data_IF_262807412207
#
_entry.id   IF_262807412207
#
_cell.length_a   1.000
_cell.length_b   1.000
_cell.length_c   1.000
_cell.angle_alpha   90.00
_cell.angle_beta   90.00
_cell.angle_gamma   90.00
#
_symmetry.space_group_name_H-M   'P 1'
#
loop_
_entity.id
_entity.type
_entity.pdbx_description
1 polymer ?
#
# COMPACT_ATOMS: atom_id res chain seq x y z
N UNK A 1 -14.60 -13.41 -9.07
CA UNK A 1 -13.85 -13.60 -7.64
C UNK A 1 -12.59 -12.33 -8.26
N UNK A 2 -12.27 -12.44 -6.75
CA UNK A 2 -11.01 -11.62 -6.13
C UNK A 2 -9.84 -12.20 -6.69
N UNK A 3 -9.69 -11.68 -7.66
CA UNK A 3 -7.70 -11.73 -8.09
C UNK A 3 -6.52 -11.94 -7.50
N UNK A 4 -6.22 -13.13 -7.10
CA UNK A 4 -5.29 -13.68 -5.68
C UNK A 4 -4.34 -13.17 -6.70
N UNK A 5 -2.98 -12.84 -6.37
CA UNK A 5 -1.81 -12.55 -6.71
C UNK A 5 -0.92 -12.83 -5.74
N UNK A 6 0.08 -14.16 -5.84
CA UNK A 6 1.23 -14.72 -5.40
C UNK A 6 2.50 -13.93 -5.79
N UNK A 7 3.49 -13.71 -5.29
CA UNK A 7 4.83 -13.07 -5.79
C UNK A 7 5.42 -14.12 -6.46
N UNK A 8 5.93 -13.81 -7.65
CA UNK A 8 6.73 -14.67 -8.10
C UNK A 8 8.20 -13.98 -8.34
N UNK A 9 8.89 -14.97 -7.80
CA UNK A 9 10.66 -14.46 -7.89
C UNK A 9 10.76 -14.46 -9.75
N UNK A 10 11.30 -13.51 -9.51
CA UNK A 10 12.12 -12.53 -10.91
C UNK A 10 13.23 -13.56 -11.70
N UNK A 11 13.80 -14.23 -10.50
CA UNK A 11 15.25 -14.51 -10.68
C UNK A 11 15.00 -16.18 -11.00
N UNK A 12 13.74 -16.95 -10.56
CA UNK A 12 13.56 -18.34 -10.13
C UNK A 12 14.45 -19.04 -11.45
N UNK A 13 14.62 -18.62 -12.74
CA UNK A 13 15.22 -19.56 -13.61
C UNK A 13 16.65 -19.82 -13.03
N UNK A 14 17.42 -19.18 -12.31
CA UNK A 14 18.51 -18.98 -11.53
C UNK A 14 18.83 -19.90 -10.71
N UNK A 15 18.01 -20.50 -9.61
CA UNK A 15 17.67 -21.29 -8.26
C UNK A 15 18.22 -22.48 -8.95
N UNK A 16 19.37 -23.18 -8.25
CA UNK A 16 20.15 -24.33 -8.56
C UNK A 16 18.72 -25.50 -8.81
N UNK A 17 18.19 -25.77 -7.72
CA UNK A 17 17.14 -26.42 -7.73
C UNK A 17 16.49 -26.72 -8.90
N UNK A 18 16.18 -25.60 -9.44
CA UNK A 18 15.11 -25.65 -10.59
C UNK A 18 15.99 -25.54 -11.58
N UNK A 19 17.17 -25.16 -11.65
CA UNK A 19 18.25 -25.40 -13.06
C UNK A 19 18.45 -27.30 -13.17
N UNK A 20 18.56 -27.66 -12.05
CA UNK A 20 18.56 -28.89 -11.73
C UNK A 20 16.98 -30.00 -12.58
N UNK A 21 15.91 -29.39 -12.33
CA UNK A 21 14.58 -29.95 -12.94
C UNK A 21 14.80 -29.68 -14.69
N UNK A 22 15.49 -28.26 -15.26
CA UNK A 22 15.80 -28.10 -16.52
C UNK A 22 16.41 -29.11 -16.88
N UNK A 23 17.57 -29.55 -16.55
CA UNK A 23 18.62 -30.35 -16.49
C UNK A 23 18.52 -31.58 -17.00
N UNK A 24 17.27 -31.93 -15.90
CA UNK A 24 16.64 -33.83 -16.38
C UNK A 24 15.32 -33.74 -16.98
N UNK A 25 14.22 -33.03 -16.40
CA UNK A 25 13.01 -33.09 -17.53
C UNK A 25 12.75 -31.91 -18.16
N UNK A 26 13.62 -30.50 -18.83
CA UNK A 26 13.65 -29.61 -19.46
C UNK A 26 12.42 -28.92 -19.11
N UNK A 27 11.95 -28.09 -20.39
CA UNK A 27 11.02 -27.02 -19.76
C UNK A 27 9.26 -28.00 -18.94
N UNK A 28 9.54 -29.06 -19.37
CA UNK A 28 8.24 -29.34 -18.75
C UNK A 28 8.47 -30.08 -17.38
N UNK A 29 9.52 -29.97 -16.84
CA UNK A 29 10.01 -30.20 -15.22
C UNK A 29 9.67 -28.84 -14.37
N UNK A 30 10.02 -27.48 -15.45
CA UNK A 30 9.74 -26.31 -14.81
C UNK A 30 7.94 -25.95 -15.29
N UNK A 31 7.35 -26.92 -15.71
CA UNK A 31 5.73 -26.43 -16.22
C UNK A 31 5.10 -26.87 -15.00
N UNK A 32 5.36 -28.55 -14.48
CA UNK A 32 5.27 -29.23 -13.41
C UNK A 32 5.51 -28.32 -12.11
N UNK A 33 6.10 -28.08 -11.82
CA UNK A 33 6.80 -27.08 -10.94
C UNK A 33 5.28 -25.95 -10.19
N UNK A 34 5.54 -25.23 -11.09
CA UNK A 34 5.12 -24.24 -11.46
C UNK A 34 3.64 -24.03 -11.48
N UNK A 35 3.05 -25.21 -12.10
CA UNK A 35 1.52 -25.65 -11.91
C UNK A 35 1.71 -26.36 -10.15
N UNK A 36 2.33 -26.87 -9.85
CA UNK A 36 2.13 -27.30 -8.08
C UNK A 36 2.23 -26.18 -7.23
N UNK A 37 3.11 -25.46 -7.49
CA UNK A 37 3.06 -24.24 -6.59
C UNK A 37 1.78 -23.44 -6.69
N UNK A 38 1.16 -23.33 -7.84
CA UNK A 38 -0.25 -22.76 -8.07
C UNK A 38 -1.17 -23.51 -6.80
N UNK A 39 -1.47 -24.67 -7.29
CA UNK A 39 -2.27 -25.33 -6.75
C UNK A 39 -1.63 -25.61 -4.85
N UNK A 40 -0.73 -25.42 -4.48
CA UNK A 40 -0.10 -25.31 -3.48
C UNK A 40 -1.14 -23.42 -3.23
N UNK A 41 -0.88 -22.67 -3.22
CA UNK A 41 -1.58 -21.30 -3.00
C UNK A 41 -2.76 -21.22 -2.97
N UNK A 42 -3.62 -22.63 -3.95
CA UNK A 42 -5.35 -22.85 -3.78
C UNK A 42 -5.65 -23.41 -2.52
N UNK A 43 -5.04 -24.25 -2.32
CA UNK A 43 -5.48 -24.70 -1.18
C UNK A 43 -4.75 -24.66 0.06
N UNK A 44 -4.04 -24.04 0.18
CA UNK A 44 -3.51 -22.98 1.70
C UNK A 44 -2.00 -23.67 1.77
N UNK A 45 -1.47 -24.50 1.26
CA UNK A 45 -0.02 -24.56 1.33
C UNK A 45 0.32 -25.89 0.98
N UNK A 46 -0.25 -26.81 1.24
CA UNK A 46 -0.25 -28.36 1.19
C UNK A 46 -1.33 -28.70 0.17
N UNK A 47 -0.81 -30.17 -0.48
CA UNK A 47 -1.42 -31.31 -1.46
C UNK A 47 -1.13 -32.93 -0.82
N UNK A 48 -2.31 -33.44 -1.45
CA UNK A 48 -2.06 -34.37 -1.21
C UNK A 48 -1.23 -35.18 -2.48
N UNK A 49 -0.64 -36.49 -1.85
CA UNK A 49 0.83 -36.84 -2.93
C UNK A 49 0.15 -37.94 -4.19
N UNK A 50 -1.14 -38.11 -3.92
CA UNK A 50 -1.89 -38.67 -4.84
C UNK A 50 -2.75 -38.00 -6.47
N UNK A 51 -2.42 -36.53 -5.52
CA UNK A 51 -2.90 -35.13 -6.86
C UNK A 51 -1.54 -35.70 -7.46
N UNK A 52 -0.43 -35.97 -7.90
CA UNK A 52 0.53 -36.44 -8.90
C UNK A 52 0.16 -36.86 -9.86
N UNK A 53 -0.50 -38.02 -9.69
CA UNK A 53 -1.55 -38.25 -10.82
C UNK A 53 -2.96 -37.62 -11.88
N UNK A 54 -3.00 -36.92 -10.89
CA UNK A 54 -4.17 -36.49 -11.62
C UNK A 54 -3.62 -34.52 -12.02
N UNK A 55 -2.33 -34.46 -11.67
CA UNK A 55 -1.99 -33.45 -12.62
C UNK A 55 -0.80 -34.23 -13.76
N UNK A 56 -0.84 -35.45 -13.65
CA UNK A 56 -0.02 -35.81 -15.24
C UNK A 56 -1.13 -36.48 -16.00
N UNK A 57 -2.53 -36.57 -16.00
CA UNK A 57 -3.77 -36.37 -16.78
C UNK A 57 -4.43 -35.19 -17.21
N UNK A 58 -4.26 -34.41 -16.19
CA UNK A 58 -4.90 -33.09 -16.43
C UNK A 58 -3.77 -32.49 -17.54
N UNK A 59 -2.26 -32.25 -17.34
CA UNK A 59 -1.86 -31.17 -18.05
C UNK A 59 -0.44 -32.04 -19.16
N UNK A 60 -1.33 -33.40 -19.06
CA UNK A 60 -0.55 -34.38 -20.38
C UNK A 60 0.75 -34.56 -20.39
N UNK A 61 0.83 -34.91 -18.93
CA UNK A 61 2.46 -34.88 -18.35
C UNK A 61 2.36 -36.55 -18.13
N UNK A 62 4.10 -36.92 -18.13
CA UNK A 62 4.02 -38.24 -17.16
C UNK A 62 4.49 -38.20 -16.00
N UNK A 63 3.57 -39.15 -15.18
CA UNK A 63 3.67 -39.65 -14.22
C UNK A 63 4.50 -39.37 -13.12
N UNK A 64 5.97 -39.96 -14.05
CA UNK A 64 7.29 -39.89 -13.27
C UNK A 64 7.73 -38.40 -13.12
N UNK A 65 7.60 -37.93 -14.10
CA UNK A 65 8.19 -36.11 -14.34
C UNK A 65 7.48 -35.58 -13.06
N UNK A 66 6.31 -35.50 -12.50
CA UNK A 66 5.48 -34.89 -11.23
C UNK A 66 6.20 -35.36 -10.64
N UNK A 67 6.27 -37.18 -10.28
CA UNK A 67 6.67 -37.67 -8.94
C UNK A 67 8.23 -37.13 -8.57
N UNK A 68 9.08 -37.08 -9.56
CA UNK A 68 10.11 -36.77 -9.86
C UNK A 68 10.53 -35.28 -9.18
N UNK A 69 9.79 -33.77 -9.40
CA UNK A 69 9.91 -32.59 -9.33
C UNK A 69 9.40 -32.42 -7.83
N UNK A 70 8.29 -33.69 -7.36
CA UNK A 70 7.72 -33.35 -5.96
C UNK A 70 9.11 -34.06 -4.93
N UNK A 71 9.38 -35.14 -5.40
CA UNK A 71 10.41 -35.73 -4.42
C UNK A 71 12.08 -35.55 -4.86
N UNK A 72 12.47 -36.06 -5.66
CA UNK A 72 13.81 -35.39 -6.27
C UNK A 72 14.77 -33.99 -6.40
N UNK A 73 14.02 -33.22 -5.85
CA UNK A 73 14.80 -31.47 -5.95
C UNK A 73 15.15 -30.91 -4.76
N UNK A 74 14.59 -31.53 -3.67
CA UNK A 74 14.35 -30.86 -2.82
C UNK A 74 13.36 -29.05 -2.77
N UNK A 75 11.95 -29.37 -3.35
CA UNK A 75 11.82 -28.56 -3.86
C UNK A 75 10.32 -28.34 -2.91
N UNK A 76 9.86 -29.59 -1.90
CA UNK A 76 9.10 -29.59 -1.32
C UNK A 76 9.26 -30.77 0.17
N UNK A 77 8.73 -30.33 0.80
CA UNK A 77 8.85 -31.50 1.89
C UNK A 77 7.44 -31.95 1.72
N UNK A 78 7.66 -33.75 2.35
CA UNK A 78 6.28 -34.43 2.11
C UNK A 78 6.74 -35.40 4.11
N UNK A 79 5.53 -35.86 4.09
CA UNK A 79 5.08 -36.48 5.15
C UNK A 79 4.56 -37.89 4.90
N UNK A 80 4.90 -38.53 3.38
CA UNK A 80 4.39 -39.50 3.10
C UNK A 80 2.84 -39.32 2.86
N UNK A 81 1.86 -38.63 3.06
CA UNK A 81 0.55 -38.28 2.41
C UNK A 81 0.23 -37.46 1.87
N UNK A 82 0.90 -36.05 2.60
CA UNK A 82 1.05 -34.80 1.63
C UNK A 82 1.87 -34.19 1.65
N UNK A 83 2.64 -32.79 0.34
CA UNK A 83 3.25 -32.40 0.69
C UNK A 83 3.24 -31.10 0.58
N UNK A 84 4.70 -30.29 0.87
CA UNK A 84 4.07 -28.82 1.17
C UNK A 84 5.60 -28.04 0.32
N UNK A 85 5.12 -26.85 0.26
CA UNK A 85 6.34 -26.11 0.20
C UNK A 85 7.02 -25.22 1.79
N UNK A 86 7.65 -24.73 2.24
CA UNK A 86 7.96 -24.30 3.51
C UNK A 86 8.03 -22.98 3.53
N UNK A 87 7.79 -22.45 2.45
CA UNK A 87 8.33 -21.11 1.93
C UNK A 87 7.04 -20.47 1.75
N UNK A 88 6.42 -21.39 1.32
CA UNK A 88 4.67 -20.46 0.93
C UNK A 88 3.68 -20.65 2.11
N UNK A 89 4.28 -21.62 2.70
CA UNK A 89 3.34 -22.25 4.10
C UNK A 89 3.72 -20.67 5.15
N UNK A 90 4.69 -20.59 5.22
CA UNK A 90 5.59 -19.28 5.98
C UNK A 90 4.78 -18.02 5.19
N UNK A 91 4.68 -18.09 4.24
CA UNK A 91 4.49 -16.80 3.26
C UNK A 91 2.78 -16.68 3.72
N UNK A 92 2.08 -17.42 3.08
CA UNK A 92 0.73 -17.36 3.66
C UNK A 92 -0.14 -17.20 5.50
N UNK A 93 1.26 -17.97 6.22
CA UNK A 93 0.75 -17.74 7.60
C UNK A 93 0.98 -16.58 8.37
N UNK A 94 2.23 -15.49 7.43
CA UNK A 94 2.36 -14.04 7.72
C UNK A 94 1.12 -13.33 7.00
N UNK A 95 0.80 -13.59 5.75
CA UNK A 95 -0.58 -13.01 5.37
C UNK A 95 -1.42 -13.13 6.04
N UNK A 96 -2.05 -14.03 6.66
CA UNK A 96 -3.12 -14.57 7.92
C UNK A 96 -2.75 -14.06 9.04
N UNK A 97 -1.42 -13.99 9.62
CA UNK A 97 -1.36 -12.72 10.86
C UNK A 97 -1.41 -11.51 10.13
N UNK A 98 -1.22 -11.05 9.30
CA UNK A 98 -0.99 -9.64 9.10
C UNK A 98 -2.82 -9.03 8.88
N UNK A 99 -3.59 -9.96 8.27
CA UNK A 99 -5.03 -9.96 7.97
C UNK A 99 -5.69 -9.65 9.24
N UNK A 100 -5.08 -10.62 9.95
CA UNK A 100 -5.95 -10.50 11.84
C UNK A 100 -5.80 -9.44 12.75
N UNK A 101 -4.40 -9.37 12.65
CA UNK A 101 -4.03 -8.06 12.98
C UNK A 101 -4.48 -6.80 12.39
N UNK A 102 -4.99 -6.45 11.26
CA UNK A 102 -5.57 -5.55 10.58
C UNK A 102 -6.69 -5.84 10.85
N UNK A 103 -8.24 -6.78 11.07
CA UNK A 103 -9.07 -6.73 11.51
C UNK A 103 -9.02 -5.95 12.75
N UNK A 104 -8.50 -7.07 13.82
CA UNK A 104 -7.95 -6.59 14.95
C UNK A 104 -8.22 -5.24 15.72
N UNK A 105 -7.10 -4.73 14.99
CA UNK A 105 -7.13 -2.86 15.18
C UNK A 105 -8.42 -3.09 14.80
N UNK A 106 -9.10 -2.85 13.40
CA UNK A 106 -10.42 -2.16 12.89
C UNK A 106 -11.28 -2.83 14.26
N UNK A 107 -11.15 -3.27 14.80
CA UNK A 107 -12.60 -4.14 16.06
C UNK A 107 -12.37 -3.17 16.99
N UNK A 108 -11.23 -2.86 17.27
CA UNK A 108 -10.61 -2.04 18.39
C UNK A 108 -11.44 -0.94 18.50
N UNK A 109 -10.57 0.10 16.94
CA UNK A 109 -10.97 1.40 16.39
C UNK A 109 -12.73 1.38 16.26
N UNK A 110 -13.67 0.66 15.98
CA UNK A 110 -15.18 0.33 15.50
C UNK A 110 -15.87 0.64 17.56
N UNK A 111 -15.00 -0.10 18.55
CA UNK A 111 -15.84 -0.38 19.65
C UNK A 111 -14.73 0.85 20.30
N UNK A 112 -14.35 1.39 20.22
CA UNK A 112 -13.86 2.46 21.11
C UNK A 112 -14.68 3.71 20.77
N UNK A 113 -15.18 3.98 19.38
CA UNK A 113 -16.31 4.76 18.94
C UNK A 113 -17.79 4.37 19.63
N UNK A 114 -18.26 3.28 19.73
CA UNK A 114 -19.25 3.83 20.40
C UNK A 114 -18.93 3.32 21.75
N UNK A 115 -18.22 3.48 22.35
CA UNK A 115 -18.73 3.59 23.98
C UNK A 115 -17.84 4.71 24.29
N UNK A 116 -18.07 5.74 23.15
CA UNK A 116 -17.66 7.30 23.84
C UNK A 116 -19.54 8.02 24.19
N UNK A 117 -19.79 8.25 25.00
CA UNK A 117 -21.32 9.02 25.62
C UNK A 117 -21.71 9.80 24.61
N UNK A 118 -22.84 10.07 24.08
CA UNK A 118 -23.14 11.93 23.44
C UNK A 118 -23.71 12.25 25.04
N UNK A 119 -23.04 13.10 25.18
CA UNK A 119 -23.37 14.31 25.73
C UNK A 119 -23.74 15.56 24.89
N UNK A 120 -24.70 16.04 25.08
CA UNK A 120 -25.35 16.95 23.76
C UNK A 120 -24.92 18.61 24.40
N UNK A 121 -24.61 18.93 25.49
CA UNK A 121 -24.11 20.06 26.31
C UNK A 121 -23.06 20.80 26.33
N UNK A 122 -22.79 21.18 24.78
CA UNK A 122 -21.59 22.40 24.50
C UNK A 122 -21.94 22.92 23.25
N UNK A 123 -22.82 23.54 22.82
CA UNK A 123 -22.80 24.50 21.66
C UNK A 123 -23.40 25.65 22.44
N UNK A 124 -21.81 26.69 22.62
CA UNK A 124 -21.73 27.69 22.46
C UNK A 124 -21.05 28.53 21.53
N UNK A 125 -21.25 29.47 20.74
CA UNK A 125 -21.01 30.17 19.98
C UNK A 125 -20.46 31.40 20.73
N UNK A 126 -19.09 31.72 20.08
CA UNK A 126 -18.38 33.37 20.55
C UNK A 126 -17.13 33.28 19.86
N UNK A 127 -17.06 33.67 19.07
CA UNK A 127 -16.11 34.74 18.42
C UNK A 127 -14.63 35.46 18.98
N UNK A 128 -14.20 35.16 17.76
CA UNK A 128 -12.63 35.74 18.49
C UNK A 128 -12.80 37.73 18.58
N UNK A 129 -11.68 38.50 18.51
CA UNK A 129 -10.59 38.28 18.71
C UNK A 129 -9.37 39.32 20.10
N UNK A 130 -8.27 39.37 20.19
CA UNK A 130 -7.13 40.16 19.32
C UNK A 130 -5.93 39.68 20.42
N UNK A 131 -4.69 39.35 19.71
CA UNK A 131 -3.57 39.17 19.86
C UNK A 131 -2.47 39.96 20.82
N UNK A 132 -1.83 39.74 21.61
CA UNK A 132 -0.11 40.60 21.86
C UNK A 132 0.57 39.76 21.65
N UNK A 133 1.80 39.88 21.40
CA UNK A 133 3.07 39.63 21.18
C UNK A 133 4.03 39.94 22.75
N UNK A 134 4.97 38.81 22.74
CA UNK A 134 6.46 39.52 22.56
C UNK A 134 7.37 38.19 22.92
N UNK A 135 8.24 37.83 22.00
CA UNK A 135 9.75 37.55 21.93
C UNK A 135 10.56 37.29 22.89
N UNK A 136 11.34 36.07 22.43
CA UNK A 136 12.71 36.03 22.75
C UNK A 136 12.87 34.18 23.19
N UNK A 137 14.06 33.39 21.96
CA UNK A 137 15.41 33.19 22.77
C UNK A 137 15.37 31.62 23.28
N UNK A 138 15.62 30.49 21.81
CA UNK A 138 16.85 29.91 22.19
C UNK A 138 16.96 28.86 23.27
N UNK A 139 17.28 27.62 22.74
CA UNK A 139 18.10 26.66 22.71
C UNK A 139 17.67 25.01 23.09
N UNK A 140 18.28 23.99 22.40
CA UNK A 140 17.78 22.82 23.13
C UNK A 140 18.41 21.88 24.00
N UNK A 141 18.10 21.26 24.29
CA UNK A 141 18.23 20.23 25.55
C UNK A 141 19.04 19.18 24.95
N UNK A 142 19.97 18.47 25.59
CA UNK A 142 20.78 17.34 25.45
C UNK A 142 20.14 16.24 27.09
N UNK A 143 19.84 15.00 26.74
CA UNK A 143 19.99 14.25 27.62
C UNK A 143 20.41 14.09 29.01
N UNK A 144 19.33 13.67 30.20
CA UNK A 144 19.64 12.56 30.70
C UNK A 144 19.08 12.39 32.00
N UNK A 145 17.96 11.56 32.25
CA UNK A 145 17.41 10.68 33.55
C UNK A 145 17.90 10.19 34.38
N UNK A 146 17.64 9.51 35.43
CA UNK A 146 16.49 9.40 36.47
C UNK A 146 16.14 9.34 38.18
N UNK A 147 14.88 9.61 38.41
CA UNK A 147 14.78 8.91 39.62
C UNK A 147 12.93 9.23 39.81
N UNK A 148 12.01 8.87 40.50
CA UNK A 148 10.61 8.71 40.46
C UNK A 148 9.85 8.66 41.71
N UNK A 149 8.92 8.81 42.58
CA UNK A 149 7.74 8.83 41.75
C UNK A 149 6.37 9.82 42.37
N UNK A 150 5.29 9.43 41.31
CA UNK A 150 3.82 9.89 41.45
C UNK A 150 3.47 11.21 41.89
N UNK A 151 2.59 11.66 40.66
CA UNK A 151 1.34 11.90 40.47
C UNK A 151 0.98 12.42 38.72
N UNK A 152 -0.28 11.95 38.01
CA UNK A 152 -0.47 12.06 36.79
C UNK A 152 -1.92 13.19 36.63
N UNK A 153 -2.00 14.26 35.63
CA UNK A 153 -2.32 13.78 34.05
C UNK A 153 -2.08 15.04 33.52
N UNK A 154 -2.16 14.29 32.21
CA UNK A 154 -2.39 14.86 30.86
C UNK A 154 -2.44 14.53 29.65
N UNK A 155 -2.31 13.58 28.08
CA UNK A 155 -1.61 13.11 27.31
C UNK A 155 -1.97 14.32 26.45
N UNK A 156 -1.18 15.02 25.83
CA UNK A 156 -1.39 15.24 24.87
C UNK A 156 -2.53 15.38 23.45
N UNK A 157 -3.18 16.23 22.99
CA UNK A 157 -4.23 16.04 21.71
C UNK A 157 -3.77 15.31 20.59
N UNK A 158 -4.49 13.83 20.01
CA UNK A 158 -3.59 13.94 18.68
C UNK A 158 -4.75 14.84 17.58
N UNK A 159 -4.55 15.74 17.05
CA UNK A 159 -4.96 16.88 16.05
C UNK A 159 -5.86 15.41 15.08
N UNK A 160 -7.44 15.87 15.41
CA UNK A 160 -8.58 15.29 14.29
C UNK A 160 -8.23 15.68 12.76
N UNK A 161 -8.12 14.55 12.32
CA UNK A 161 -7.88 14.67 10.50
C UNK A 161 -9.07 15.56 9.96
N UNK A 162 -8.87 16.92 9.71
CA UNK A 162 -9.86 17.98 9.43
C UNK A 162 -10.06 17.13 7.69
N UNK A 163 -11.40 16.78 7.61
CA UNK A 163 -11.89 16.62 6.14
C UNK A 163 -11.63 17.74 5.09
N UNK A 164 -11.25 17.27 4.06
CA UNK A 164 -10.40 18.63 2.86
C UNK A 164 -11.95 19.27 2.53
N UNK A 165 -12.20 20.47 3.58
CA UNK A 165 -13.21 21.60 2.80
C UNK A 165 -11.89 22.42 1.40
N UNK A 166 -13.07 22.00 0.56
CA UNK A 166 -12.60 22.48 -0.85
C UNK A 166 -12.70 24.37 -0.46
N UNK A 167 -11.57 25.03 -0.97
CA UNK A 167 -11.58 26.11 -0.09
C UNK A 167 -12.40 27.06 -1.61
N UNK A 168 -12.77 28.14 -1.13
CA UNK A 168 -13.49 29.11 -1.82
C UNK A 168 -12.65 30.51 -2.33
N UNK A 169 -12.85 30.74 -3.59
CA UNK A 169 -12.09 31.60 -4.42
C UNK A 169 -11.50 32.53 -3.18
N UNK A 170 -12.69 33.47 -2.77
CA UNK A 170 -11.99 34.37 -1.90
C UNK A 170 -10.66 33.88 -1.07
N UNK A 171 -10.80 32.97 -0.45
CA UNK A 171 -9.81 32.15 0.68
C UNK A 171 -8.65 31.83 -0.46
N UNK A 172 -8.47 31.59 -1.39
CA UNK A 172 -7.63 31.17 -2.60
C UNK A 172 -7.22 32.84 -2.90
N UNK A 173 -7.79 34.15 -2.95
CA UNK A 173 -7.18 34.59 -3.24
C UNK A 173 -6.80 35.50 -2.06
N UNK A 174 -7.16 35.51 -1.17
CA UNK A 174 -6.23 36.15 -0.04
C UNK A 174 -5.38 35.79 0.19
N UNK A 175 -4.81 34.46 0.27
CA UNK A 175 -3.60 33.80 0.10
C UNK A 175 -2.72 33.97 -0.70
N UNK A 176 -3.11 34.48 -1.98
CA UNK A 176 -2.35 34.28 -3.07
C UNK A 176 -2.12 36.59 -3.13
N UNK A 177 -2.98 37.04 -2.27
CA UNK A 177 -2.10 38.04 -2.01
C UNK A 177 -1.16 38.41 -0.59
N UNK A 178 -1.69 37.20 0.18
CA UNK A 178 -0.68 37.30 1.20
C UNK A 178 0.81 36.95 0.95
N UNK A 179 0.97 35.92 0.26
CA UNK A 179 1.99 35.68 -0.47
C UNK A 179 2.40 36.08 -1.15
N UNK A 180 2.19 36.88 -1.98
CA UNK A 180 2.52 37.75 -2.80
C UNK A 180 2.67 36.90 -4.58
N UNK A 181 1.83 35.60 -4.62
CA UNK A 181 1.91 34.93 -5.97
C UNK A 181 0.97 35.71 -6.87
N UNK A 182 1.18 35.57 -8.12
CA UNK A 182 0.61 35.50 -9.34
C UNK A 182 -0.20 34.37 -9.67
N UNK A 183 -0.94 33.67 -9.09
CA UNK A 183 -1.94 32.99 -9.31
C UNK A 183 -3.09 33.61 -9.26
N UNK A 184 -4.15 32.97 -10.49
CA UNK A 184 -5.39 33.48 -10.83
C UNK A 184 -6.15 32.27 -9.87
N UNK A 185 -6.87 32.90 -8.76
CA UNK A 185 -7.57 32.44 -7.89
C UNK A 185 -8.95 31.42 -8.68
N UNK A 186 -9.42 32.53 -9.42
CA UNK A 186 -10.55 31.56 -10.33
C UNK A 186 -10.26 30.33 -11.07
N UNK A 187 -8.93 30.47 -11.47
CA UNK A 187 -8.73 29.53 -12.57
C UNK A 187 -8.12 28.06 -11.45
N UNK A 188 -7.62 28.29 -10.34
CA UNK A 188 -7.38 27.70 -9.55
C UNK A 188 -8.12 26.73 -8.93
N UNK A 189 -9.13 27.37 -8.52
CA UNK A 189 -10.69 26.40 -8.12
C UNK A 189 -11.26 25.71 -9.30
N UNK A 190 -12.04 26.15 -9.97
CA UNK A 190 -12.14 25.64 -11.18
C UNK A 190 -11.24 24.15 -11.87
N UNK A 191 -10.42 24.65 -11.48
CA UNK A 191 -9.72 23.36 -12.37
C UNK A 191 -9.42 22.27 -11.05
N UNK A 192 -9.29 22.54 -10.10
CA UNK A 192 -9.54 21.40 -8.90
C UNK A 192 -10.92 20.99 -8.77
N UNK A 193 -11.69 21.96 -8.84
CA UNK A 193 -13.22 21.61 -8.97
C UNK A 193 -14.01 20.63 -9.77
N UNK A 194 -13.31 20.68 -11.06
CA UNK A 194 -13.85 19.49 -12.69
C UNK A 194 -13.11 18.36 -12.13
N UNK A 195 -11.91 18.17 -11.17
CA UNK A 195 -10.98 17.23 -10.95
C UNK A 195 -11.95 16.73 -9.80
N UNK A 196 -12.43 17.20 -8.93
CA UNK A 196 -13.21 16.70 -7.41
C UNK A 196 -11.96 16.50 -6.82
N UNK A 197 -11.38 17.52 -6.72
CA UNK A 197 -10.29 18.21 -5.72
C UNK A 197 -9.27 17.06 -5.47
N UNK A 198 -8.61 16.29 -6.65
CA UNK A 198 -7.71 15.06 -6.87
C UNK A 198 -6.68 15.36 -6.94
N UNK A 199 -5.42 14.88 -6.90
CA UNK A 199 -4.28 15.27 -7.51
C UNK A 199 -3.80 13.46 -7.67
N UNK A 200 -3.62 13.05 -8.65
CA UNK A 200 -3.57 11.55 -8.79
C UNK A 200 -4.73 10.70 -8.73
N UNK A 201 -4.27 9.30 -7.86
CA UNK A 201 -5.17 8.47 -7.29
C UNK A 201 -5.75 9.20 -6.10
N UNK A 202 -5.18 10.29 -5.36
CA UNK A 202 -5.38 10.58 -4.01
C UNK A 202 -6.34 11.80 -3.70
N UNK A 203 -6.84 12.19 -3.45
CA UNK A 203 -7.65 13.69 -2.89
C UNK A 203 -7.32 14.14 -2.30
N UNK A 204 -6.85 15.95 -2.36
CA UNK A 204 -5.58 16.75 -2.13
C UNK A 204 -6.72 16.90 -0.85
N UNK A 205 -5.07 17.30 0.44
CA UNK A 205 -5.89 17.49 1.69
C UNK A 205 -5.02 18.51 1.98
N UNK A 206 -4.19 19.80 1.19
CA UNK A 206 -3.50 20.68 1.67
C UNK A 206 -3.39 21.73 0.44
N UNK A 207 -4.53 22.42 0.03
CA UNK A 207 -4.88 23.19 -0.91
C UNK A 207 -3.78 24.40 -1.31
N UNK A 208 -3.50 24.86 0.31
CA UNK A 208 -2.31 26.25 0.22
C UNK A 208 -1.08 25.76 -0.25
N UNK A 209 -0.88 24.17 -0.28
CA UNK A 209 0.31 24.11 -0.59
C UNK A 209 0.93 23.84 -1.84
N UNK A 210 -0.41 23.37 -2.95
CA UNK A 210 -0.48 23.01 -4.08
C UNK A 210 -0.84 24.65 -5.13
N UNK A 211 -1.42 25.75 -4.14
CA UNK A 211 -1.01 26.98 -4.92
C UNK A 211 -0.04 27.24 -4.74
N UNK A 212 1.18 27.38 -3.76
CA UNK A 212 2.78 27.56 -4.41
C UNK A 212 3.11 26.59 -5.04
N UNK A 213 2.94 25.46 -5.60
CA UNK A 213 3.45 24.48 -6.31
C UNK A 213 2.71 24.70 -7.77
N UNK A 214 1.61 25.83 -7.78
CA UNK A 214 0.69 25.86 -8.88
C UNK A 214 1.66 27.30 -9.56
N UNK A 215 1.84 28.37 -8.90
CA UNK A 215 2.92 29.33 -8.67
C UNK A 215 4.36 28.67 -9.97
N UNK A 216 4.92 27.97 -8.97
CA UNK A 216 5.91 27.83 -9.80
C UNK A 216 5.85 27.00 -11.22
N UNK A 217 5.01 26.18 -11.32
CA UNK A 217 4.55 25.82 -12.68
C UNK A 217 4.64 27.16 -13.55
N UNK A 218 3.76 28.09 -13.47
CA UNK A 218 3.35 29.49 -14.06
C UNK A 218 4.73 30.20 -14.47
N UNK A 219 5.21 30.85 -13.52
CA UNK A 219 6.36 31.38 -14.01
C UNK A 219 7.50 30.85 -14.87
N UNK A 220 7.47 30.14 -15.44
CA UNK A 220 8.63 29.62 -16.70
C UNK A 220 9.82 28.49 -15.82
N UNK A 221 9.89 28.72 -14.21
CA UNK A 221 11.38 27.49 -14.45
C UNK A 221 10.45 26.09 -14.14
N UNK A 222 10.87 25.32 -15.64
CA UNK A 222 10.89 23.83 -15.73
C UNK A 222 11.86 23.19 -14.59
N UNK A 223 11.58 22.91 -12.95
CA UNK A 223 12.58 22.39 -12.40
C UNK A 223 11.79 20.80 -12.10
N UNK A 224 11.31 20.17 -12.93
CA UNK A 224 11.44 19.02 -12.79
C UNK A 224 9.54 18.43 -12.28
N UNK A 225 8.70 17.05 -13.19
CA UNK A 225 9.07 16.40 -14.25
C UNK A 225 8.00 16.70 -15.24
N UNK A 226 8.59 16.99 -16.67
CA UNK A 226 7.74 17.02 -17.58
C UNK A 226 7.70 15.20 -17.93
N UNK A 227 6.44 14.67 -17.56
CA UNK A 227 6.29 13.52 -18.08
C UNK A 227 5.31 14.05 -19.91
N UNK A 228 6.38 13.13 -20.68
CA UNK A 228 6.25 13.73 -22.41
C UNK A 228 5.48 13.06 -22.44
N UNK A 229 4.18 13.31 -23.95
CA UNK A 229 3.57 12.42 -24.18
C UNK A 229 3.60 11.11 -24.46
N UNK A 230 4.56 10.26 -24.26
CA UNK A 230 5.16 9.42 -25.10
C UNK A 230 5.24 8.78 -23.47
N UNK A 231 5.68 9.20 -22.05
CA UNK A 231 5.09 8.35 -20.98
C UNK A 231 3.71 8.22 -20.37
N UNK A 232 2.99 8.86 -20.82
CA UNK A 232 1.26 9.22 -20.37
C UNK A 232 0.60 7.78 -21.20
N UNK A 233 1.30 7.74 -22.37
CA UNK A 233 0.79 6.10 -22.69
C UNK A 233 1.48 4.50 -22.28
N UNK A 234 2.49 4.86 -21.40
CA UNK A 234 3.03 3.61 -20.70
C UNK A 234 2.63 3.61 -19.22
N UNK A 235 1.82 4.61 -18.89
CA UNK A 235 1.14 4.31 -16.97
C UNK A 235 0.04 3.57 -17.33
N UNK A 236 -0.76 3.61 -18.45
CA UNK A 236 -2.27 3.14 -18.38
C UNK A 236 -2.18 1.59 -19.38
N UNK A 237 -1.00 1.09 -19.87
CA UNK A 237 -0.51 -0.12 -20.20
C UNK A 237 -0.45 -1.32 -19.22
N UNK A 238 -1.74 -2.02 -19.21
CA UNK A 238 -1.63 -3.01 -18.53
C UNK A 238 -1.13 -4.02 -19.32
N UNK A 239 -0.04 -4.88 -18.60
CA UNK A 239 1.00 -5.61 -19.72
C UNK A 239 0.31 -6.81 -20.36
N UNK A 240 -1.52 -7.06 -20.08
CA UNK A 240 -2.41 -7.81 -20.90
C UNK A 240 -3.06 -6.77 -21.85
N UNK A 241 -2.94 -5.69 -22.31
CA UNK A 241 -3.44 -5.20 -23.90
C UNK A 241 -2.30 -5.69 -24.99
N UNK A 242 -1.32 -5.55 -24.73
CA UNK A 242 -0.25 -5.69 -26.16
C UNK A 242 -0.97 -7.54 -26.51
N UNK A 243 -1.24 -8.10 -26.09
CA UNK A 243 -2.19 -9.41 -27.00
C UNK A 243 -3.75 -9.57 -26.71
N UNK A 244 -4.25 -8.77 -27.48
CA UNK A 244 -5.28 -9.07 -28.08
C UNK A 244 -5.86 -8.09 -29.46
#
# INVERSE_FOLDING_TARGET
>A
MKKSYFRHDYNARNDIKLQSVITKHGAVGIGVYWIIVEMLYQNGGELPLDIARNISVAYFTDFKVVESVIKDFDLFENDGNVFWSVRIRQTIDNTKKVSDARKAASRQRWSRKQEKPENPESRKTASHPPAKEELSLFTQPEEQKPDVPEDVPKPEEQKKRTYFKPPTVEEVAAYVKEKGYSVDAEQFVAFYESKGWMIGKNKMQKWRAAVATWQRQRSGYSGGRATTPAQQSLINKNCNDEWN
#
